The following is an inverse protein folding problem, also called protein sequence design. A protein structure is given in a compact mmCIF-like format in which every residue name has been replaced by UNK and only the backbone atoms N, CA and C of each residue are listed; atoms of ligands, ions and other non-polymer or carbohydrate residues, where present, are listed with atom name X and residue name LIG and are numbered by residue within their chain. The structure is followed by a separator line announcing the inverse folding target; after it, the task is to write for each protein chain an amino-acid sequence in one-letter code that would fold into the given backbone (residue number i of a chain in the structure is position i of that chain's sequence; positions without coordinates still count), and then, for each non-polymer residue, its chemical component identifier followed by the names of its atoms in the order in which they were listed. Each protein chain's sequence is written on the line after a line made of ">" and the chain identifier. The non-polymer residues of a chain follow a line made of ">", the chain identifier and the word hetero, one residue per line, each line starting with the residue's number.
data_IF_459468683755
#
_entry.id   IF_459468683755
#
_cell.length_a   1.000
_cell.length_b   1.000
_cell.length_c   1.000
_cell.angle_alpha   90.00
_cell.angle_beta   90.00
_cell.angle_gamma   90.00
#
_symmetry.space_group_name_H-M   'P 1'
#
loop_
_entity.id
_entity.type
_entity.pdbx_description
1 polymer ?
#
# COMPACT_ATOMS: atom_id res chain seq x y z
N UNK A 1 31.03 2.28 28.43
CA UNK A 1 31.50 0.74 28.26
C UNK A 1 30.95 0.38 26.83
N UNK A 2 31.27 -0.37 25.72
CA UNK A 2 30.40 -0.84 24.97
C UNK A 2 30.08 -2.40 25.18
N UNK A 3 28.65 -2.50 25.46
CA UNK A 3 28.22 -3.95 25.81
C UNK A 3 29.01 -5.21 25.38
N UNK A 4 29.05 -5.04 23.48
CA UNK A 4 29.61 -6.54 22.94
C UNK A 4 31.08 -6.12 22.99
N UNK A 5 31.83 -5.46 23.99
CA UNK A 5 33.49 -5.64 24.17
C UNK A 5 33.67 -6.30 25.39
N UNK A 6 32.36 -6.14 26.60
CA UNK A 6 32.53 -6.98 27.75
C UNK A 6 32.11 -8.43 27.37
N UNK A 7 30.97 -9.13 26.40
CA UNK A 7 31.17 -10.05 26.10
C UNK A 7 31.86 -10.80 25.54
N UNK A 8 33.00 -10.03 24.34
CA UNK A 8 33.25 -10.89 23.79
C UNK A 8 34.76 -10.59 24.47
N UNK A 9 34.96 -10.46 25.53
CA UNK A 9 36.03 -10.75 26.36
C UNK A 9 35.93 -11.95 27.17
N UNK A 10 34.25 -12.43 27.57
CA UNK A 10 33.73 -13.43 28.13
C UNK A 10 33.93 -14.71 27.32
N UNK A 11 33.40 -14.46 25.73
CA UNK A 11 33.55 -15.40 24.60
C UNK A 11 34.93 -16.07 24.14
N UNK A 12 36.03 -14.89 24.25
CA UNK A 12 37.81 -15.64 24.21
C UNK A 12 38.18 -16.45 25.57
N UNK A 13 37.39 -15.75 26.90
CA UNK A 13 37.57 -16.74 28.16
C UNK A 13 36.96 -18.22 27.65
N UNK A 14 35.80 -18.18 27.70
CA UNK A 14 34.95 -19.92 27.35
C UNK A 14 36.29 -20.48 26.33
N UNK A 15 36.40 -19.84 25.27
CA UNK A 15 36.99 -19.99 23.89
C UNK A 15 38.17 -20.92 24.24
N UNK A 16 39.09 -20.46 25.70
CA UNK A 16 40.47 -21.14 25.73
C UNK A 16 40.50 -22.14 26.25
N UNK A 17 39.17 -22.79 27.02
CA UNK A 17 38.67 -24.00 27.23
C UNK A 17 39.10 -25.53 26.01
N UNK A 18 38.55 -24.46 24.50
CA UNK A 18 38.71 -26.01 23.82
C UNK A 18 39.88 -25.22 22.73
N UNK A 19 40.55 -23.89 23.07
CA UNK A 19 41.60 -23.48 22.12
C UNK A 19 43.12 -23.28 22.64
N UNK A 20 44.28 -23.61 21.53
CA UNK A 20 45.37 -23.00 22.54
C UNK A 20 45.65 -21.33 22.69
N UNK A 21 46.13 -20.49 23.83
CA UNK A 21 46.30 -19.47 24.06
C UNK A 21 46.78 -19.28 22.55
N UNK A 22 47.76 -19.53 21.75
CA UNK A 22 48.73 -19.61 20.89
C UNK A 22 47.46 -19.42 19.19
N UNK A 23 46.71 -20.31 19.60
CA UNK A 23 45.41 -20.37 18.34
C UNK A 23 44.96 -18.45 18.86
N UNK A 24 44.53 -18.51 19.83
CA UNK A 24 43.58 -17.12 20.19
C UNK A 24 44.55 -15.84 19.73
N UNK A 25 45.84 -15.84 20.35
CA UNK A 25 46.40 -14.70 20.07
C UNK A 25 46.89 -14.27 18.55
N UNK A 26 46.85 -15.59 17.89
CA UNK A 26 46.91 -15.41 16.67
C UNK A 26 46.20 -14.95 15.74
N UNK A 27 44.99 -15.49 16.12
CA UNK A 27 43.33 -15.08 15.02
C UNK A 27 42.11 -13.94 15.89
N UNK A 28 43.11 -13.92 17.08
CA UNK A 28 41.53 -12.96 17.75
C UNK A 28 42.12 -11.79 18.28
N UNK A 29 43.54 -11.92 18.57
CA UNK A 29 44.27 -10.20 19.13
C UNK A 29 43.87 -9.11 18.37
N UNK A 30 43.51 -9.32 17.27
CA UNK A 30 43.09 -7.73 17.26
C UNK A 30 41.60 -7.60 16.17
N UNK A 31 40.91 -8.81 17.08
CA UNK A 31 39.71 -8.94 16.62
C UNK A 31 38.90 -8.00 17.91
N UNK A 32 37.93 -7.58 17.42
CA UNK A 32 36.94 -6.30 18.07
C UNK A 32 35.22 -6.72 18.04
N UNK A 33 34.43 -7.16 19.13
CA UNK A 33 32.95 -6.74 18.69
C UNK A 33 32.80 -5.52 18.62
N UNK A 34 31.86 -5.20 18.00
CA UNK A 34 31.25 -4.15 17.12
C UNK A 34 29.72 -4.06 17.67
N UNK A 35 28.91 -4.86 17.20
CA UNK A 35 27.29 -4.93 18.15
C UNK A 35 26.98 -6.55 18.56
N UNK A 36 26.11 -6.17 19.45
CA UNK A 36 25.40 -7.55 19.76
C UNK A 36 24.01 -6.90 19.35
N UNK A 37 23.12 -7.61 18.54
CA UNK A 37 21.60 -7.31 18.57
C UNK A 37 21.33 -8.80 18.86
N UNK A 38 19.73 -8.68 19.08
CA UNK A 38 18.99 -9.55 19.75
C UNK A 38 19.34 -11.35 19.43
N UNK A 39 19.86 -11.05 18.12
CA UNK A 39 19.85 -12.73 17.44
C UNK A 39 21.75 -12.62 16.44
N UNK A 40 22.24 -11.43 16.45
CA UNK A 40 23.16 -11.08 15.73
C UNK A 40 24.44 -10.66 16.36
N UNK A 41 25.97 -11.09 16.50
CA UNK A 41 26.85 -10.90 16.86
C UNK A 41 27.82 -10.02 15.55
N UNK A 42 28.05 -9.29 15.92
CA UNK A 42 28.70 -8.77 14.73
C UNK A 42 30.50 -8.25 15.69
N UNK A 43 31.22 -8.82 14.35
CA UNK A 43 32.91 -8.91 14.94
C UNK A 43 33.61 -7.89 13.75
N UNK A 44 34.68 -7.29 14.41
CA UNK A 44 35.62 -6.72 13.49
C UNK A 44 36.83 -7.52 13.05
N UNK A 45 37.35 -7.48 11.94
CA UNK A 45 38.94 -8.31 11.73
C UNK A 45 39.53 -7.28 11.24
N UNK A 46 40.29 -6.90 11.35
CA UNK A 46 41.19 -5.90 10.33
C UNK A 46 42.03 -5.83 9.14
N UNK A 47 41.93 -7.14 8.80
CA UNK A 47 42.77 -8.22 7.16
C UNK A 47 41.47 -8.79 6.86
N UNK A 48 41.58 -9.19 5.73
CA UNK A 48 40.52 -10.09 4.94
C UNK A 48 41.02 -11.30 4.67
N UNK A 49 42.00 -11.59 5.22
CA UNK A 49 42.67 -12.86 5.65
C UNK A 49 42.19 -13.94 6.95
N UNK A 50 42.81 -12.90 7.79
CA UNK A 50 41.71 -12.94 9.10
C UNK A 50 40.51 -13.32 9.47
N UNK A 51 39.68 -12.43 8.79
CA UNK A 51 38.36 -12.45 8.58
C UNK A 51 37.59 -13.57 7.99
N UNK A 52 38.62 -14.37 6.86
CA UNK A 52 37.78 -15.70 6.41
C UNK A 52 38.08 -16.97 6.70
N UNK A 53 39.58 -16.66 7.62
CA UNK A 53 39.88 -17.73 8.47
C UNK A 53 39.02 -18.24 9.96
N UNK A 54 38.62 -16.53 10.11
CA UNK A 54 37.38 -16.65 11.85
C UNK A 54 36.29 -16.92 11.05
N UNK A 55 35.57 -16.69 9.91
CA UNK A 55 34.37 -16.72 9.38
C UNK A 55 34.32 -18.48 8.90
N UNK A 56 35.44 -18.73 7.99
CA UNK A 56 35.51 -20.53 7.70
C UNK A 56 35.27 -21.49 8.75
N UNK A 57 36.15 -21.03 9.91
CA UNK A 57 37.00 -22.10 11.24
C UNK A 57 36.34 -21.95 12.30
N UNK A 58 35.92 -20.58 12.71
CA UNK A 58 36.29 -20.19 13.97
C UNK A 58 34.90 -19.61 14.65
N UNK A 59 33.87 -19.38 13.88
CA UNK A 59 32.07 -18.89 13.60
C UNK A 59 31.51 -20.16 14.79
N UNK A 60 32.07 -21.12 14.30
CA UNK A 60 31.13 -22.25 15.43
C UNK A 60 31.41 -22.61 16.85
N UNK A 61 32.69 -21.72 17.32
CA UNK A 61 33.74 -21.85 18.48
C UNK A 61 32.74 -20.81 19.02
N UNK A 62 32.77 -19.45 18.26
CA UNK A 62 32.48 -18.20 19.42
C UNK A 62 30.67 -18.74 19.32
N UNK A 63 29.81 -18.69 18.27
CA UNK A 63 28.41 -19.06 18.43
C UNK A 63 28.03 -20.67 19.82
N UNK A 64 29.12 -21.33 20.13
CA UNK A 64 28.61 -22.01 21.34
C UNK A 64 29.40 -21.82 22.37
N UNK A 65 29.93 -20.67 22.26
CA UNK A 65 30.57 -19.88 23.56
C UNK A 65 29.09 -18.89 23.60
N UNK A 66 28.40 -18.21 22.98
CA UNK A 66 27.33 -17.33 22.60
C UNK A 66 26.46 -18.14 23.34
N UNK A 67 26.09 -19.09 22.98
CA UNK A 67 24.85 -19.95 23.29
C UNK A 67 25.23 -20.36 24.86
N UNK A 68 26.18 -20.74 25.27
CA UNK A 68 26.49 -20.90 26.88
C UNK A 68 26.62 -19.82 27.34
N UNK A 69 27.08 -18.88 27.21
CA UNK A 69 26.38 -17.09 28.01
C UNK A 69 25.10 -16.74 27.84
N UNK A 70 24.33 -17.43 26.76
CA UNK A 70 22.70 -16.48 26.53
C UNK A 70 21.61 -17.60 26.16
N UNK A 71 21.98 -18.75 26.59
CA UNK A 71 20.71 -20.46 26.36
C UNK A 71 20.04 -19.79 24.63
N UNK A 72 20.80 -18.90 23.73
CA UNK A 72 20.10 -18.63 22.26
C UNK A 72 21.01 -18.98 21.72
N UNK A 73 20.71 -18.93 20.06
CA UNK A 73 21.70 -18.94 19.35
C UNK A 73 21.48 -17.08 18.65
N UNK A 74 23.16 -17.45 17.63
CA UNK A 74 23.52 -16.22 17.56
C UNK A 74 23.98 -16.69 15.95
N UNK A 75 23.72 -15.49 15.38
CA UNK A 75 24.06 -15.49 13.98
C UNK A 75 25.64 -14.28 14.11
N UNK A 76 26.93 -15.50 13.74
CA UNK A 76 27.86 -14.46 14.01
C UNK A 76 28.44 -14.03 12.43
N UNK A 77 28.80 -12.83 12.56
CA UNK A 77 29.06 -12.09 10.90
C UNK A 77 30.44 -11.47 11.07
N UNK A 78 31.40 -11.66 11.04
CA UNK A 78 33.14 -11.35 10.67
C UNK A 78 33.33 -10.11 9.73
N UNK A 79 33.52 -9.07 9.75
CA UNK A 79 33.62 -8.11 8.98
C UNK A 79 35.51 -7.67 8.76
N UNK A 80 35.48 -6.80 7.60
CA UNK A 80 36.73 -6.05 7.59
C UNK A 80 36.01 -4.41 7.66
N UNK A 81 36.98 -3.50 7.77
CA UNK A 81 36.75 -1.87 7.85
C UNK A 81 36.06 -1.55 6.31
N UNK A 82 36.13 -1.76 5.45
CA UNK A 82 35.74 -1.78 4.34
C UNK A 82 34.40 -2.20 4.19
N UNK A 83 33.79 -3.49 4.81
CA UNK A 83 32.43 -3.99 4.74
C UNK A 83 31.76 -3.74 5.86
N UNK A 84 32.34 -2.89 7.01
CA UNK A 84 31.96 -2.27 7.92
C UNK A 84 31.33 -0.90 7.61
N UNK A 85 32.24 -0.21 6.79
CA UNK A 85 31.20 1.01 6.25
C UNK A 85 30.48 0.68 5.08
N UNK A 86 30.62 -0.50 4.68
CA UNK A 86 29.51 -0.90 3.68
C UNK A 86 27.69 -1.34 4.36
N UNK A 87 28.11 -1.77 5.68
CA UNK A 87 27.45 -2.30 6.24
C UNK A 87 26.47 -1.02 7.24
N UNK A 88 27.37 -0.02 7.54
CA UNK A 88 27.12 1.55 8.34
C UNK A 88 26.45 2.20 7.40
N UNK A 89 26.73 1.97 5.85
CA UNK A 89 25.56 3.33 4.71
C UNK A 89 24.67 1.60 4.32
N UNK A 90 24.93 0.70 4.56
CA UNK A 90 23.73 -0.22 4.21
C UNK A 90 22.23 -0.04 5.38
N UNK A 91 23.30 -0.03 6.49
CA UNK A 91 21.91 0.23 7.82
C UNK A 91 21.60 1.87 7.68
N UNK A 92 22.23 2.72 7.13
CA UNK A 92 21.43 3.88 6.64
C UNK A 92 21.04 4.34 5.38
N UNK A 93 20.88 2.88 4.79
CA UNK A 93 19.81 2.93 3.10
C UNK A 93 18.88 1.86 3.44
N UNK A 94 18.45 1.40 4.49
CA UNK A 94 17.10 0.36 4.65
C UNK A 94 16.96 1.50 6.55
N UNK A 95 16.25 2.50 6.27
CA UNK A 95 15.59 3.29 7.35
C UNK A 95 14.45 2.30 7.69
N UNK A 96 13.90 2.03 6.56
CA UNK A 96 12.10 1.38 6.82
C UNK A 96 12.33 0.01 5.63
N UNK A 97 12.90 -1.30 6.22
CA UNK A 97 13.04 -1.95 5.21
C UNK A 97 11.98 -2.30 4.53
N UNK A 98 11.82 -3.07 3.33
CA UNK A 98 10.87 -3.46 2.81
C UNK A 98 9.72 -2.21 2.22
N UNK A 99 10.11 -1.01 2.44
CA UNK A 99 9.05 -0.06 1.89
C UNK A 99 9.56 0.95 1.16
N UNK A 100 11.04 0.65 0.67
CA UNK A 100 11.36 1.33 -0.46
C UNK A 100 10.80 1.80 -1.66
N UNK A 101 9.82 0.94 -1.96
CA UNK A 101 9.03 1.45 -3.19
C UNK A 101 8.09 2.54 -2.81
N UNK A 102 7.71 3.06 -1.62
CA UNK A 102 6.96 4.09 -1.23
C UNK A 102 7.54 5.71 -1.34
N UNK A 103 7.72 6.13 -2.47
CA UNK A 103 8.22 7.29 -2.79
C UNK A 103 7.27 8.56 -3.39
N UNK A 104 7.28 9.37 -3.55
CA UNK A 104 6.88 10.71 -3.92
C UNK A 104 6.83 10.25 -5.39
N UNK A 105 7.61 9.93 -5.56
CA UNK A 105 7.74 9.95 -7.65
C UNK A 105 6.83 8.19 -7.82
N UNK A 106 6.65 7.61 -6.90
CA UNK A 106 6.02 6.44 -7.27
C UNK A 106 4.24 6.58 -7.24
N UNK A 107 4.27 7.73 -6.72
CA UNK A 107 2.35 7.58 -5.96
C UNK A 107 2.06 8.30 -7.45
N UNK A 108 1.03 7.94 -7.81
CA UNK A 108 0.38 8.18 -8.85
C UNK A 108 -0.62 9.66 -8.57
N UNK A 109 -0.63 10.51 -9.04
CA UNK A 109 -1.38 11.71 -8.59
C UNK A 109 -2.50 12.34 -9.52
N UNK A 110 -3.80 12.31 -8.79
CA UNK A 110 -5.20 12.26 -9.84
C UNK A 110 -5.43 13.17 -8.76
N UNK A 111 -7.25 13.70 -9.70
CA UNK A 111 -7.86 15.12 -8.84
C UNK A 111 -8.09 14.78 -7.40
N UNK A 112 -8.64 13.03 -7.09
CA UNK A 112 -8.95 12.80 -5.71
C UNK A 112 -7.69 12.85 -4.90
N UNK A 113 -6.15 13.08 -4.59
CA UNK A 113 -5.37 13.10 -4.01
C UNK A 113 -4.46 14.34 -4.42
N UNK A 114 -4.52 15.19 -5.19
CA UNK A 114 -3.38 15.70 -5.62
C UNK A 114 -3.08 16.46 -3.81
N UNK A 115 -4.33 17.53 -3.74
CA UNK A 115 -4.37 17.99 -2.25
C UNK A 115 -3.15 17.07 -1.06
N UNK A 116 -3.37 16.04 -0.79
CA UNK A 116 -3.33 15.14 0.15
C UNK A 116 -1.74 15.22 -0.47
N UNK A 117 -1.31 14.86 -1.44
CA UNK A 117 -0.07 14.86 -2.18
C UNK A 117 0.76 15.64 -1.83
N UNK A 118 0.49 16.76 -2.41
CA UNK A 118 1.08 18.08 -2.28
C UNK A 118 1.33 18.85 -0.39
N UNK A 119 0.11 18.72 0.53
CA UNK A 119 0.46 18.44 1.41
C UNK A 119 1.50 17.66 2.27
N UNK A 120 1.38 16.52 1.92
CA UNK A 120 2.65 15.77 2.32
C UNK A 120 3.83 15.75 2.16
N UNK A 121 4.24 16.85 0.71
CA UNK A 121 5.08 17.04 0.18
C UNK A 121 5.99 17.99 0.86
N UNK A 122 5.09 18.99 0.84
CA UNK A 122 5.05 20.50 1.99
C UNK A 122 5.82 20.20 3.12
N UNK A 123 5.60 19.36 3.92
CA UNK A 123 5.91 18.54 5.32
C UNK A 123 7.11 17.83 4.93
N UNK A 124 7.23 17.02 4.08
CA UNK A 124 8.80 16.46 3.78
C UNK A 124 10.04 18.03 3.42
N UNK A 125 9.54 18.42 2.86
CA UNK A 125 10.72 19.45 2.50
C UNK A 125 10.71 20.56 3.73
N UNK A 126 10.01 20.44 4.53
CA UNK A 126 10.04 21.54 5.99
C UNK A 126 9.91 20.99 7.26
N UNK A 127 9.93 20.14 7.58
CA UNK A 127 9.67 19.04 8.56
C UNK A 127 9.08 20.16 10.28
N UNK A 128 8.36 20.23 10.90
CA UNK A 128 8.06 21.21 11.81
C UNK A 128 7.57 22.79 11.46
N UNK A 129 7.66 23.06 9.92
CA UNK A 129 7.20 24.44 9.97
C UNK A 129 6.14 24.75 9.13
N UNK A 130 5.70 23.90 8.08
CA UNK A 130 4.90 23.52 7.32
C UNK A 130 3.60 22.62 7.52
N UNK A 131 2.63 23.50 7.82
CA UNK A 131 1.11 22.47 8.72
C UNK A 131 1.44 20.59 9.38
N UNK A 132 1.13 21.52 10.27
CA UNK A 132 1.86 20.44 12.11
C UNK A 132 0.61 20.28 12.76
N UNK A 133 -0.33 19.54 13.17
CA UNK A 133 -0.10 18.17 12.41
C UNK A 133 -0.40 18.28 11.28
N UNK A 134 -0.01 17.34 10.18
CA UNK A 134 -0.52 17.09 8.82
C UNK A 134 -1.35 15.73 8.99
N UNK A 135 -3.00 15.61 9.30
CA UNK A 135 -3.76 14.74 9.13
C UNK A 135 -4.32 14.30 7.84
N UNK A 136 -3.87 13.00 7.21
CA UNK A 136 -4.31 12.23 6.17
C UNK A 136 -5.55 11.09 5.89
N UNK A 137 -6.64 11.63 5.75
CA UNK A 137 -7.48 10.33 5.63
C UNK A 137 -8.39 10.48 4.91
N UNK A 138 -9.04 8.95 4.88
CA UNK A 138 -10.04 8.47 3.44
C UNK A 138 -10.20 6.90 3.64
N UNK A 139 -11.02 6.47 2.81
CA UNK A 139 -10.91 5.22 3.03
C UNK A 139 -10.01 3.82 2.87
N UNK A 140 -9.62 2.89 3.45
CA UNK A 140 -8.72 1.71 3.11
C UNK A 140 -8.48 1.54 1.61
N UNK A 141 -6.76 1.62 1.69
CA UNK A 141 -6.13 1.56 0.62
C UNK A 141 -6.07 2.05 -0.64
N UNK A 142 -6.28 3.70 -0.28
CA UNK A 142 -6.23 4.40 -1.16
C UNK A 142 -4.88 5.51 -1.04
N UNK A 143 -3.83 4.53 -0.33
CA UNK A 143 -2.68 5.35 -0.54
C UNK A 143 -2.25 6.23 0.40
N UNK A 144 -2.62 6.31 2.02
CA UNK A 144 -2.40 6.99 3.17
C UNK A 144 -1.07 6.93 3.42
N UNK A 145 -0.86 4.89 3.89
CA UNK A 145 0.71 4.91 4.23
C UNK A 145 1.76 4.92 3.07
N UNK A 146 1.43 5.01 2.31
CA UNK A 146 2.43 5.18 1.11
C UNK A 146 2.80 6.80 1.13
N UNK A 147 1.76 7.78 1.26
CA UNK A 147 2.37 9.35 1.43
C UNK A 147 3.27 9.11 3.00
N UNK A 148 2.56 8.52 3.58
CA UNK A 148 3.38 8.25 5.18
C UNK A 148 4.61 7.75 5.08
N UNK A 149 5.15 6.42 4.04
CA UNK A 149 6.63 6.58 4.26
C UNK A 149 7.26 7.35 3.31
N UNK A 150 6.46 7.83 2.18
CA UNK A 150 6.79 9.19 0.95
C UNK A 150 7.35 10.28 1.75
N UNK A 151 6.61 10.55 2.87
CA UNK A 151 7.60 11.84 3.85
C UNK A 151 8.63 10.99 4.47
N UNK A 152 8.68 9.93 5.52
CA UNK A 152 9.53 9.47 6.10
C UNK A 152 10.87 9.41 5.35
N UNK A 153 11.11 8.97 4.19
CA UNK A 153 12.10 8.50 3.50
C UNK A 153 12.61 9.78 3.09
N UNK A 154 12.22 10.66 2.30
CA UNK A 154 12.57 12.15 1.89
C UNK A 154 12.97 12.95 3.06
N UNK A 155 12.47 12.84 4.23
CA UNK A 155 13.28 13.67 5.31
C UNK A 155 14.24 12.64 6.17
N UNK A 156 14.08 11.64 6.11
CA UNK A 156 15.46 10.53 6.06
C UNK A 156 16.77 11.15 5.11
N UNK A 157 16.36 11.41 3.81
CA UNK A 157 17.29 11.78 3.01
C UNK A 157 17.90 13.00 2.93
N UNK A 158 17.09 13.85 3.55
CA UNK A 158 17.51 15.42 3.40
C UNK A 158 17.99 15.79 4.99
N UNK A 159 17.53 14.93 5.89
CA UNK A 159 17.80 15.25 7.73
C UNK A 159 18.41 13.92 8.44
N UNK A 160 19.29 13.45 7.88
CA UNK A 160 19.73 12.11 8.35
C UNK A 160 19.56 11.98 10.03
N UNK A 161 20.15 12.98 10.50
CA UNK A 161 20.57 13.29 11.74
C UNK A 161 19.19 13.18 12.72
N UNK A 162 17.97 13.40 12.03
CA UNK A 162 16.52 13.80 12.67
C UNK A 162 15.71 12.08 12.95
N UNK A 163 15.76 12.13 14.46
CA UNK A 163 15.03 10.80 14.90
C UNK A 163 13.45 10.88 14.20
N UNK A 164 13.37 10.24 12.74
CA UNK A 164 11.72 9.90 12.52
C UNK A 164 11.73 8.67 12.97
N UNK A 165 10.43 8.40 13.54
CA UNK A 165 9.29 7.49 14.22
C UNK A 165 8.46 7.12 13.81
N UNK A 166 7.95 5.77 12.84
CA UNK A 166 6.90 5.53 12.28
C UNK A 166 6.35 4.27 13.26
N UNK A 167 5.42 4.71 13.35
CA UNK A 167 4.16 3.22 14.39
C UNK A 167 2.74 3.72 13.92
N UNK A 168 1.90 2.32 14.10
CA UNK A 168 0.95 1.99 13.90
C UNK A 168 -0.23 2.41 15.12
N UNK A 169 -1.04 3.00 14.71
CA UNK A 169 -2.00 3.43 16.39
C UNK A 169 -2.08 1.86 17.05
N UNK A 170 -2.12 0.60 16.67
CA UNK A 170 -2.61 -0.33 17.42
C UNK A 170 -1.43 -0.93 18.05
N UNK A 171 0.20 -0.64 17.32
CA UNK A 171 1.09 -1.43 17.79
C UNK A 171 1.75 -0.25 18.90
N UNK A 172 1.48 1.14 18.28
CA UNK A 172 1.57 1.98 20.03
C UNK A 172 0.89 1.53 21.23
N UNK A 173 -0.30 1.03 20.86
CA UNK A 173 -1.17 0.66 22.51
C UNK A 173 -0.57 -0.48 22.69
N UNK A 174 0.03 -1.53 21.83
CA UNK A 174 0.49 -2.81 22.81
C UNK A 174 2.02 -2.14 23.28
N UNK A 175 2.37 -1.77 22.69
CA UNK A 175 4.31 -1.23 23.62
C UNK A 175 3.63 -0.27 24.53
N UNK A 176 2.97 0.55 25.40
CA UNK A 176 2.26 0.81 25.74
C UNK A 176 1.60 0.15 27.04
N UNK A 177 1.32 -0.97 26.73
CA UNK A 177 0.88 -1.81 27.74
C UNK A 177 1.59 -2.51 28.69
N UNK A 178 2.89 -3.22 27.22
CA UNK A 178 4.08 -3.83 27.68
C UNK A 178 4.79 -3.19 28.33
N UNK A 179 4.78 -1.48 27.87
CA UNK A 179 5.93 -0.92 28.98
C UNK A 179 5.45 -0.72 30.46
N UNK A 180 4.09 -0.41 30.44
CA UNK A 180 3.35 -0.21 31.98
C UNK A 180 3.40 -1.83 32.30
N UNK A 181 3.09 -3.17 32.03
CA UNK A 181 3.94 -4.03 32.61
C UNK A 181 4.72 -4.42 33.57
N UNK A 182 5.92 -3.97 32.71
CA UNK A 182 7.29 -3.98 32.72
C UNK A 182 7.94 -3.09 33.49
N UNK A 183 7.36 -1.94 34.06
CA UNK A 183 7.68 -0.46 34.64
C UNK A 183 8.70 0.02 33.62
N UNK A 184 8.57 0.02 32.59
CA UNK A 184 9.33 0.44 30.88
C UNK A 184 9.20 1.70 30.60
N UNK A 185 8.21 2.65 31.59
CA UNK A 185 7.05 3.58 30.67
C UNK A 185 7.78 5.07 30.57
N UNK A 186 9.40 5.56 31.06
CA UNK A 186 10.17 6.26 30.87
C UNK A 186 11.13 5.95 29.37
N UNK A 187 10.84 4.34 29.03
CA UNK A 187 11.96 4.23 27.83
C UNK A 187 10.70 4.40 26.97
N UNK A 188 9.67 4.26 26.88
CA UNK A 188 8.30 4.42 26.17
C UNK A 188 8.39 5.82 25.98
N UNK A 189 8.10 6.94 26.98
CA UNK A 189 8.66 8.03 26.72
C UNK A 189 9.53 8.97 25.97
N UNK A 190 9.88 8.53 26.20
CA UNK A 190 11.61 9.21 25.38
C UNK A 190 11.64 8.55 24.07
N UNK A 191 11.48 7.20 23.28
CA UNK A 191 11.27 6.75 22.30
C UNK A 191 10.36 7.60 21.49
N UNK A 192 9.00 8.19 22.04
CA UNK A 192 8.18 8.84 21.24
C UNK A 192 8.00 10.29 21.33
N UNK A 193 8.38 10.75 22.57
CA UNK A 193 8.75 12.28 22.58
C UNK A 193 9.81 12.81 22.07
N UNK A 194 10.78 11.69 22.19
CA UNK A 194 12.24 12.16 21.69
C UNK A 194 12.01 12.60 20.07
N UNK A 195 11.05 11.92 19.76
CA UNK A 195 11.14 12.18 18.14
C UNK A 195 11.64 13.28 17.48
N UNK A 196 12.17 13.93 16.19
CA UNK A 196 11.76 14.92 15.45
C UNK A 196 10.83 15.12 14.61
N UNK A 197 10.39 13.66 14.12
CA UNK A 197 9.15 13.40 13.25
C UNK A 197 8.72 12.46 13.76
N UNK A 198 7.10 12.33 14.49
CA UNK A 198 6.43 11.56 14.44
C UNK A 198 4.77 11.17 13.50
N UNK A 199 5.37 9.86 12.85
CA UNK A 199 4.49 9.15 11.98
C UNK A 199 3.85 8.25 12.59
N UNK A 200 2.56 8.34 12.48
CA UNK A 200 1.10 7.41 13.13
C UNK A 200 0.08 7.00 12.26
N UNK A 201 0.52 5.48 11.87
CA UNK A 201 -0.47 5.15 10.56
C UNK A 201 -1.78 4.65 11.61
N UNK A 202 -3.09 4.61 10.88
CA UNK A 202 -4.16 4.21 11.66
C UNK A 202 -4.26 4.72 12.65
N UNK A 203 -4.31 6.02 12.85
CA UNK A 203 -5.00 6.69 14.03
C UNK A 203 -6.05 5.94 14.97
N UNK A 204 -6.96 5.67 14.00
CA UNK A 204 -8.22 5.29 14.63
C UNK A 204 -8.14 4.03 15.59
N UNK A 205 -6.66 3.37 15.79
CA UNK A 205 -7.06 2.33 16.63
C UNK A 205 -6.96 2.77 17.88
N UNK A 206 -6.51 4.06 18.31
CA UNK A 206 -5.99 4.21 19.84
C UNK A 206 -7.67 4.29 19.87
N UNK A 207 -8.79 4.85 19.36
CA UNK A 207 -10.03 5.35 19.85
C UNK A 207 -10.62 4.31 20.76
N UNK A 208 -11.46 4.56 21.93
CA UNK A 208 -12.03 3.92 22.91
C UNK A 208 -10.88 3.19 23.89
N UNK A 209 -9.72 3.67 24.20
CA UNK A 209 -8.67 3.23 24.72
C UNK A 209 -8.15 4.08 25.53
N UNK A 210 -8.70 4.02 26.96
CA UNK A 210 -8.43 5.70 27.53
C UNK A 210 -7.38 6.04 28.22
N UNK A 211 -6.54 4.95 28.49
CA UNK A 211 -4.73 5.26 28.78
C UNK A 211 -3.81 5.58 27.50
N UNK A 212 -4.10 4.74 26.33
CA UNK A 212 -3.48 5.03 25.35
C UNK A 212 -3.78 6.43 24.81
N UNK A 213 -5.01 6.86 24.80
CA UNK A 213 -5.61 8.29 24.20
C UNK A 213 -4.92 9.22 25.37
N UNK A 214 -4.96 8.97 26.35
CA UNK A 214 -4.09 9.82 27.69
C UNK A 214 -2.27 10.09 27.18
N UNK A 215 -2.04 9.06 27.13
CA UNK A 215 -0.46 9.24 26.52
C UNK A 215 -0.27 9.65 25.02
N UNK A 216 -0.65 9.20 24.27
CA UNK A 216 -1.01 10.09 22.97
C UNK A 216 -1.03 11.68 23.32
N UNK A 217 -2.39 12.11 23.93
CA UNK A 217 -2.37 13.63 24.17
C UNK A 217 -0.99 14.36 25.05
N UNK A 218 -0.18 13.51 25.81
CA UNK A 218 0.96 14.37 26.51
C UNK A 218 1.94 14.24 25.05
N UNK A 219 2.43 12.84 24.55
CA UNK A 219 3.04 12.94 23.55
C UNK A 219 3.21 13.90 22.66
N UNK A 220 1.95 14.64 22.10
CA UNK A 220 1.58 15.19 20.94
C UNK A 220 1.44 16.62 21.91
N UNK A 221 1.48 17.07 22.53
CA UNK A 221 1.82 18.30 23.56
C UNK A 221 3.34 17.87 23.58
N UNK A 222 3.63 17.05 23.89
CA UNK A 222 5.54 17.42 24.30
C UNK A 222 5.66 18.24 22.85
N UNK A 223 5.58 17.03 21.28
CA UNK A 223 6.56 17.16 20.35
C UNK A 223 5.07 18.86 19.69
N UNK A 224 4.39 18.81 19.92
CA UNK A 224 3.72 20.26 19.27
C UNK A 224 4.67 21.49 19.67
N UNK A 225 4.94 21.40 21.03
CA UNK A 225 5.37 22.88 21.72
C UNK A 225 7.40 22.84 21.59
N UNK A 226 7.99 21.45 21.08
CA UNK A 226 9.30 21.29 20.81
C UNK A 226 9.00 21.59 19.13
N UNK A 227 8.02 22.06 18.56
CA UNK A 227 7.58 22.34 16.91
C UNK A 227 8.30 21.20 15.77
N UNK A 228 8.35 19.70 16.44
CA UNK A 228 8.62 18.26 16.13
C UNK A 228 7.39 18.00 15.41
N UNK A 229 7.65 18.03 13.69
CA UNK A 229 6.78 17.42 12.94
C UNK A 229 5.59 16.02 13.59
N UNK A 230 4.90 16.27 13.17
CA UNK A 230 3.61 15.31 13.30
C UNK A 230 2.79 15.31 12.47
N UNK A 231 2.84 13.71 11.84
CA UNK A 231 1.86 13.03 10.95
C UNK A 231 0.68 11.94 11.22
N UNK A 232 -0.53 12.39 10.89
CA UNK A 232 -1.32 11.61 11.30
C UNK A 232 -1.79 10.66 9.58
N UNK A 233 -2.83 8.97 9.99
CA UNK A 233 -3.74 8.66 8.83
C UNK A 233 -4.11 8.02 9.52
N UNK A 234 -5.67 8.48 9.06
CA UNK A 234 -6.63 8.03 8.79
C UNK A 234 -7.79 7.25 8.12
N UNK A 235 -8.63 6.12 8.42
CA UNK A 235 -9.97 5.68 7.53
C UNK A 235 -10.97 6.97 7.04
N UNK A 236 -11.21 7.67 8.41
CA UNK A 236 -12.05 9.14 8.65
C UNK A 236 -11.19 10.06 9.21
N UNK A 237 -12.12 11.32 9.30
CA UNK A 237 -11.63 12.57 9.61
C UNK A 237 -11.91 12.52 10.95
N UNK A 238 -11.15 13.01 12.33
CA UNK A 238 -10.88 13.40 13.68
C UNK A 238 -12.84 13.36 13.78
N UNK A 239 -13.76 14.35 13.30
CA UNK A 239 -15.11 14.36 13.49
C UNK A 239 -15.55 13.14 13.67
N UNK A 240 -15.62 11.79 12.72
CA UNK A 240 -16.26 10.67 13.20
C UNK A 240 -15.66 9.71 13.98
N UNK A 241 -14.55 10.13 14.49
CA UNK A 241 -14.15 8.77 15.38
C UNK A 241 -15.08 8.85 16.98
N UNK A 242 -15.83 8.26 16.98
CA UNK A 242 -17.22 8.40 17.82
C UNK A 242 -16.29 8.38 19.31
N UNK A 243 -15.27 7.37 19.53
CA UNK A 243 -14.56 7.16 20.96
C UNK A 243 -13.44 7.65 21.19
N UNK A 244 -12.75 8.82 20.04
CA UNK A 244 -11.68 9.78 20.23
C UNK A 244 -12.34 10.57 21.47
N UNK A 245 -11.49 11.11 22.23
CA UNK A 245 -11.55 12.27 23.56
C UNK A 245 -11.76 13.72 22.34
N UNK A 246 -12.46 14.55 22.63
CA UNK A 246 -12.87 15.86 22.10
C UNK A 246 -11.27 16.53 22.38
N UNK A 247 -10.52 16.29 23.48
CA UNK A 247 -9.23 17.24 23.51
C UNK A 247 -8.15 16.72 22.35
N UNK A 248 -8.35 14.98 21.98
CA UNK A 248 -7.55 14.81 20.80
C UNK A 248 -8.38 14.92 19.53
N UNK A 249 -9.42 15.17 19.32
CA UNK A 249 -10.06 15.58 18.23
C UNK A 249 -9.27 17.06 17.67
N UNK A 250 -9.84 17.70 19.01
CA UNK A 250 -9.10 19.67 19.03
C UNK A 250 -7.84 19.47 18.09
N UNK A 251 -6.74 18.68 19.17
CA UNK A 251 -5.52 18.68 18.57
C UNK A 251 -5.39 18.22 16.99
N UNK A 252 -5.59 16.43 16.76
CA UNK A 252 -5.92 16.51 15.22
C UNK A 252 -6.39 17.95 14.03
N UNK A 253 -7.07 18.25 14.46
CA UNK A 253 -7.85 19.34 13.70
C UNK A 253 -7.24 20.48 14.02
N UNK A 254 -6.26 20.77 14.79
CA UNK A 254 -4.91 21.76 14.46
C UNK A 254 -4.17 22.39 12.99
N UNK A 255 -4.07 21.16 12.90
CA UNK A 255 -3.25 21.51 11.48
C UNK A 255 -3.61 21.51 9.88
N UNK A 256 -3.10 20.83 9.31
CA UNK A 256 -4.28 20.54 7.95
C UNK A 256 -4.78 19.15 7.73
N UNK A 257 -5.81 19.11 7.32
CA UNK A 257 -6.75 17.86 7.00
C UNK A 257 -6.76 17.68 5.47
N UNK A 258 -5.86 16.80 5.16
CA UNK A 258 -6.02 16.54 4.17
C UNK A 258 -6.60 15.05 3.86
N UNK A 259 -7.91 15.41 2.61
CA UNK A 259 -8.54 13.79 2.35
C UNK A 259 -7.88 13.13 1.08
N UNK A 260 -8.01 12.00 1.13
CA UNK A 260 -7.98 11.12 -0.21
C UNK A 260 -9.36 10.00 -0.32
N UNK A 261 -9.75 10.59 -2.20
CA UNK A 261 -10.63 10.10 -2.21
C UNK A 261 -10.59 8.96 -3.26
N UNK A 262 -11.57 7.86 -3.37
CA UNK A 262 -11.33 7.04 -4.31
C UNK A 262 -10.76 7.34 -6.06
N UNK A 263 -9.84 7.12 -6.55
CA UNK A 263 -9.53 7.67 -8.03
C UNK A 263 -10.28 7.24 -9.18
N UNK A 264 -10.00 8.39 -9.71
CA UNK A 264 -11.12 8.92 -11.38
C UNK A 264 -10.41 7.76 -12.27
N UNK A 265 -11.24 7.43 -13.51
CA UNK A 265 -11.23 6.46 -13.91
C UNK A 265 -9.06 6.91 -14.61
N UNK A 266 -9.27 7.92 -15.25
CA UNK A 266 -7.96 8.19 -15.67
C UNK A 266 -7.02 8.08 -14.46
N UNK A 267 -6.79 8.26 -13.14
CA UNK A 267 -6.03 7.46 -12.56
C UNK A 267 -5.66 6.11 -12.41
N UNK A 268 -6.91 5.34 -12.10
CA UNK A 268 -6.87 4.17 -12.41
C UNK A 268 -5.82 3.76 -13.22
N UNK A 269 -6.53 4.39 -14.12
CA UNK A 269 -5.58 3.74 -15.86
C UNK A 269 -4.17 3.57 -15.77
N UNK A 270 -3.44 5.13 -14.86
CA UNK A 270 -2.50 5.64 -14.64
C UNK A 270 -2.00 4.52 -13.57
N UNK A 271 -2.46 4.30 -12.48
CA UNK A 271 -2.21 3.08 -11.49
C UNK A 271 -1.34 2.08 -12.20
N UNK A 272 -2.82 1.15 -12.59
CA UNK A 272 -2.88 -0.30 -13.40
C UNK A 272 -1.52 0.22 -14.48
N UNK A 273 -1.17 0.77 -15.01
CA UNK A 273 0.01 0.96 -16.14
C UNK A 273 1.47 1.19 -15.05
N UNK A 274 1.53 1.77 -14.76
CA UNK A 274 2.64 1.49 -13.69
C UNK A 274 3.06 0.65 -13.23
N UNK A 275 1.88 -0.31 -12.46
CA UNK A 275 2.15 -1.21 -11.79
C UNK A 275 2.69 -2.51 -12.59
N UNK A 276 1.83 -2.52 -13.87
CA UNK A 276 2.55 -2.93 -14.79
C UNK A 276 3.83 -3.24 -15.40
N UNK A 277 3.92 -2.13 -15.47
CA UNK A 277 5.57 -1.06 -16.51
C UNK A 277 6.42 -2.09 -15.36
N UNK A 278 5.97 -1.77 -13.60
CA UNK A 278 7.30 -2.15 -12.91
C UNK A 278 6.96 -3.88 -12.73
N UNK A 279 6.43 -4.70 -13.25
CA UNK A 279 6.50 -5.89 -13.09
C UNK A 279 6.81 -6.88 -14.37
N UNK A 280 7.21 -5.61 -15.30
CA UNK A 280 8.01 -6.11 -16.62
C UNK A 280 7.27 -6.21 -17.73
N UNK A 281 5.90 -5.81 -17.81
CA UNK A 281 4.92 -6.43 -18.49
C UNK A 281 3.87 -4.67 -19.08
N UNK A 282 3.90 -4.80 -20.32
CA UNK A 282 3.08 -4.06 -21.12
C UNK A 282 1.72 -4.31 -21.65
N UNK A 283 1.15 -3.75 -20.57
CA UNK A 283 -0.35 -4.11 -21.18
C UNK A 283 -1.16 -3.20 -21.78
N UNK A 284 -1.92 -4.16 -23.03
CA UNK A 284 -2.59 -3.35 -23.79
C UNK A 284 -3.40 -2.40 -23.37
N UNK A 285 -3.58 -1.38 -23.98
CA UNK A 285 -5.21 -0.32 -23.24
C UNK A 285 -6.06 -0.83 -22.76
N UNK A 286 -6.77 -1.87 -24.01
CA UNK A 286 -8.32 -2.15 -24.02
C UNK A 286 -7.95 -3.24 -22.60
N UNK A 287 -6.95 -3.97 -22.32
CA UNK A 287 -6.46 -4.81 -20.39
C UNK A 287 -6.67 -3.33 -19.29
N UNK A 288 -5.70 -2.58 -19.98
CA UNK A 288 -6.17 -1.58 -18.59
C UNK A 288 -7.47 -1.01 -18.53
N UNK A 289 -8.15 -0.35 -19.78
CA UNK A 289 -9.56 -0.07 -19.43
C UNK A 289 -10.16 -0.99 -19.01
N UNK A 290 -10.53 -2.68 -18.89
CA UNK A 290 -11.60 -3.40 -18.43
C UNK A 290 -11.26 -3.66 -16.87
N UNK A 291 -9.87 -3.70 -16.40
CA UNK A 291 -9.21 -3.66 -15.39
C UNK A 291 -9.81 -1.84 -14.29
N UNK A 292 -9.61 -0.97 -14.79
CA UNK A 292 -10.10 0.10 -14.70
C UNK A 292 -11.45 0.45 -14.11
N UNK A 293 -12.46 -0.15 -15.26
CA UNK A 293 -13.84 0.04 -14.74
C UNK A 293 -14.68 -1.11 -13.76
N UNK A 294 -13.90 -2.22 -13.92
CA UNK A 294 -14.48 -3.34 -12.96
C UNK A 294 -13.60 -2.96 -11.49
N UNK A 295 -12.54 -2.59 -11.30
CA UNK A 295 -12.17 -2.09 -9.77
C UNK A 295 -11.88 -0.67 -9.67
N UNK A 296 -13.29 -0.22 -8.99
CA UNK A 296 -13.74 1.35 -8.47
C UNK A 296 -13.39 1.53 -6.99
N UNK A 297 -12.93 0.56 -6.46
CA UNK A 297 -13.45 0.99 -4.92
C UNK A 297 -11.54 1.27 -4.21
N UNK A 298 -10.60 0.56 -4.35
CA UNK A 298 -9.14 1.55 -4.11
C UNK A 298 -8.08 0.85 -4.40
N UNK A 299 -7.01 1.41 -4.36
CA UNK A 299 -5.75 1.23 -4.93
C UNK A 299 -4.95 -0.19 -5.03
N UNK A 300 -5.40 -0.24 -3.16
CA UNK A 300 -4.74 -1.94 -2.80
C UNK A 300 -5.48 -3.13 -3.53
N UNK A 301 -7.08 -2.79 -4.45
CA UNK A 301 -7.81 -3.95 -5.21
C UNK A 301 -7.25 -4.16 -6.34
N UNK A 302 -6.73 -2.77 -6.94
CA UNK A 302 -6.02 -2.81 -8.03
C UNK A 302 -4.86 -3.46 -8.46
N UNK A 303 -3.97 -3.06 -7.56
CA UNK A 303 -2.77 -3.43 -7.57
C UNK A 303 -2.60 -4.95 -6.99
N UNK A 304 -3.89 -5.58 -6.23
CA UNK A 304 -4.03 -6.72 -5.85
C UNK A 304 -4.11 -7.69 -7.06
N UNK A 305 -5.52 -7.20 -8.47
CA UNK A 305 -5.73 -7.43 -9.43
C UNK A 305 -4.33 -8.00 -10.20
N UNK A 306 -3.93 -6.65 -10.99
CA UNK A 306 -2.30 -6.56 -11.49
C UNK A 306 -1.31 -8.00 -10.57
N UNK A 307 -0.98 -8.13 -9.61
CA UNK A 307 0.06 -8.81 -8.98
C UNK A 307 -1.15 -10.21 -9.38
N UNK A 308 -2.07 -10.36 -9.48
CA UNK A 308 -2.77 -11.75 -9.50
C UNK A 308 -2.61 -12.40 -11.34
N UNK A 309 -2.77 -11.02 -12.60
CA UNK A 309 -2.92 -11.31 -13.10
C UNK A 309 -1.08 -12.08 -13.61
N UNK A 310 -0.14 -11.12 -13.14
CA UNK A 310 1.27 -11.63 -13.15
C UNK A 310 1.14 -12.72 -12.61
N UNK A 311 0.94 -13.37 -11.91
CA UNK A 311 0.97 -15.00 -11.01
C UNK A 311 0.49 -15.85 -11.99
N UNK A 312 -0.59 -15.35 -12.61
CA UNK A 312 -1.06 -16.29 -13.76
C UNK A 312 -0.06 -16.50 -14.92
N UNK A 313 0.44 -15.74 -15.10
CA UNK A 313 1.25 -15.43 -16.59
C UNK A 313 2.53 -16.48 -15.81
N UNK A 314 2.85 -16.28 -14.49
CA UNK A 314 4.42 -16.35 -14.39
C UNK A 314 4.41 -18.13 -13.82
N UNK A 315 3.21 -18.48 -13.57
CA UNK A 315 3.53 -19.77 -12.49
C UNK A 315 2.41 -20.57 -13.12
N UNK A 316 1.03 -20.03 -14.29
CA UNK A 316 0.59 -21.02 -14.65
C UNK A 316 0.90 -21.10 -16.71
N UNK A 317 2.05 -19.89 -17.02
CA UNK A 317 2.37 -19.72 -17.93
C UNK A 317 1.10 -20.12 -19.33
N UNK A 318 0.23 -18.69 -18.57
CA UNK A 318 -1.18 -18.16 -19.29
C UNK A 318 -0.44 -17.26 -19.91
N UNK A 319 -1.19 -17.14 -21.10
CA UNK A 319 -0.92 -15.51 -21.62
C UNK A 319 -1.91 -14.58 -21.21
N UNK A 320 -1.08 -12.88 -21.00
CA UNK A 320 -1.85 -11.85 -20.72
C UNK A 320 -3.13 -11.31 -21.56
N UNK A 321 -4.06 -12.02 -21.71
CA UNK A 321 -5.08 -12.21 -22.63
C UNK A 321 -6.29 -11.50 -21.88
N UNK A 322 -7.30 -11.14 -22.56
CA UNK A 322 -8.68 -11.01 -21.98
C UNK A 322 -9.33 -12.16 -20.91
N UNK A 323 -8.93 -13.23 -21.18
CA UNK A 323 -9.81 -14.62 -20.57
C UNK A 323 -8.80 -14.45 -19.22
N UNK A 324 -7.40 -14.00 -19.21
CA UNK A 324 -6.92 -13.85 -17.78
C UNK A 324 -7.49 -13.02 -17.01
N UNK A 325 -7.35 -12.03 -17.59
CA UNK A 325 -7.52 -10.82 -17.34
C UNK A 325 -9.15 -10.61 -16.19
N UNK A 326 -10.07 -11.23 -17.47
CA UNK A 326 -11.44 -11.48 -16.87
C UNK A 326 -11.42 -12.62 -15.33
N UNK A 327 -10.54 -13.52 -15.26
CA UNK A 327 -10.34 -14.44 -14.39
C UNK A 327 -9.70 -13.77 -13.23
N UNK A 328 -8.69 -12.86 -13.40
CA UNK A 328 -8.33 -12.23 -12.43
C UNK A 328 -9.22 -11.13 -11.98
N UNK A 329 -9.90 -10.69 -12.09
CA UNK A 329 -10.99 -9.80 -11.64
C UNK A 329 -12.22 -10.18 -10.81
N UNK A 330 -12.57 -11.68 -11.70
CA UNK A 330 -13.99 -12.11 -11.02
C UNK A 330 -13.09 -12.90 -9.65
N UNK A 331 -11.95 -12.76 -9.65
CA UNK A 331 -11.56 -13.67 -8.10
C UNK A 331 -11.47 -12.68 -7.14
N UNK A 332 -11.43 -11.43 -7.24
CA UNK A 332 -11.09 -9.92 -6.32
C UNK A 332 -12.69 -9.99 -5.81
N UNK A 333 -14.06 -10.41 -6.55
CA UNK A 333 -15.17 -10.04 -6.26
C UNK A 333 -15.90 -11.42 -6.31
N UNK A 334 -15.33 -12.68 -5.29
CA UNK A 334 -15.72 -13.75 -5.37
C UNK A 334 -17.25 -14.11 -4.34
N UNK A 335 -17.12 -13.03 -3.79
CA UNK A 335 -18.96 -13.15 -3.07
C UNK A 335 -19.70 -11.83 -4.13
N UNK A 336 -19.87 -10.75 -5.29
CA UNK A 336 -20.92 -10.27 -5.44
C UNK A 336 -20.33 -10.49 -7.36
N UNK A 337 -21.15 -10.77 -7.49
CA UNK A 337 -21.41 -11.42 -9.23
C UNK A 337 -21.24 -10.39 -9.98
N UNK A 338 -21.00 -10.81 -11.29
CA UNK A 338 -20.51 -10.10 -12.18
C UNK A 338 -19.64 -9.16 -12.49
N UNK A 339 -19.14 -9.39 -13.70
CA UNK A 339 -17.70 -8.18 -14.59
C UNK A 339 -18.89 -7.14 -15.01
N UNK A 340 -18.25 -5.99 -15.03
CA UNK A 340 -19.36 -5.08 -15.54
C UNK A 340 -18.87 -4.91 -16.70
N UNK A 341 -19.74 -5.18 -17.71
CA UNK A 341 -19.82 -5.02 -19.13
C UNK A 341 -19.46 -3.90 -19.71
N UNK A 342 -18.61 -3.43 -20.76
CA UNK A 342 -18.30 -2.34 -21.25
C UNK A 342 -19.03 -1.94 -22.18
N UNK A 343 -19.59 -0.71 -22.77
CA UNK A 343 -20.91 -0.48 -23.50
C UNK A 343 -20.47 -0.67 -25.11
N UNK A 344 -19.43 -0.96 -25.19
CA UNK A 344 -18.49 -1.39 -26.64
C UNK A 344 -19.41 -3.03 -26.37
N UNK A 345 -19.05 -4.13 -25.66
CA UNK A 345 -19.93 -5.04 -25.66
C UNK A 345 -20.94 -5.21 -25.60
N UNK A 346 -21.74 -4.45 -25.19
CA UNK A 346 -22.93 -4.29 -24.98
C UNK A 346 -23.63 -4.36 -26.47
N UNK A 347 -22.98 -2.77 -26.92
CA UNK A 347 -23.43 -2.82 -28.39
C UNK A 347 -23.12 -3.42 -29.64
N UNK A 348 -21.70 -4.23 -29.31
CA UNK A 348 -21.38 -5.38 -30.03
C UNK A 348 -22.24 -6.67 -29.95
N UNK A 349 -23.07 -6.82 -28.94
CA UNK A 349 -23.65 -7.96 -28.59
C UNK A 349 -25.34 -7.58 -29.11
N UNK A 350 -26.10 -6.48 -29.16
CA UNK A 350 -27.22 -6.18 -29.69
C UNK A 350 -26.61 -5.87 -31.26
N UNK A 351 -26.11 -5.60 -31.24
CA UNK A 351 -25.62 -5.83 -32.80
C UNK A 351 -25.55 -6.98 -34.32
N UNK A 352 -24.92 -7.96 -33.05
CA UNK A 352 -24.73 -9.04 -33.77
C UNK A 352 -26.25 -9.86 -33.47
N UNK A 353 -26.80 -9.63 -32.12
CA UNK A 353 -28.25 -10.28 -32.48
C UNK A 353 -29.07 -9.55 -33.22
N UNK A 354 -28.78 -8.14 -33.79
CA UNK A 354 -29.95 -7.89 -34.69
C UNK A 354 -29.63 -7.71 -35.61
N UNK A 355 -28.43 -8.47 -35.94
CA UNK A 355 -27.50 -7.90 -37.43
C UNK A 355 -27.22 -6.77 -38.18
N UNK A 356 -26.98 -5.81 -37.03
CA UNK A 356 -26.35 -4.73 -37.30
C UNK A 356 -24.98 -3.85 -37.10
N UNK A 357 -24.64 -3.25 -38.60
CA UNK A 357 -23.18 -2.51 -37.91
C UNK A 357 -23.43 -1.95 -36.83
N UNK A 358 -22.45 -2.07 -35.70
CA UNK A 358 -22.39 -0.52 -34.78
C UNK A 358 -22.29 0.51 -35.18
N UNK A 359 -21.91 1.17 -36.09
CA UNK A 359 -21.73 2.51 -36.58
C UNK A 359 -23.02 3.19 -36.81
N UNK A 360 -24.13 1.76 -37.48
CA UNK A 360 -25.79 1.84 -37.97
C UNK A 360 -26.52 1.75 -36.21
N UNK A 361 -26.23 1.41 -35.53
CA UNK A 361 -26.59 1.06 -34.14
C UNK A 361 -26.47 2.70 -33.23
N UNK A 362 -25.37 2.89 -33.36
CA UNK A 362 -25.03 4.74 -32.54
C UNK A 362 -25.09 5.74 -33.64
N UNK A 363 -25.76 5.81 -34.46
CA UNK A 363 -26.09 6.88 -35.54
C UNK A 363 -27.85 7.19 -35.79
N UNK A 364 -27.73 7.98 -36.15
CA UNK A 364 -28.80 9.08 -36.31
C UNK A 364 -30.28 8.04 -37.04
N UNK A 365 -29.80 6.90 -37.60
CA UNK A 365 -30.89 5.85 -38.21
C UNK A 365 -32.23 5.60 -37.41
N UNK A 366 -33.39 6.05 -38.13
CA UNK A 366 -35.03 5.64 -37.78
C UNK A 366 -35.96 4.57 -37.75
N UNK A 367 -35.16 3.49 -38.54
CA UNK A 367 -35.27 2.44 -39.05
C UNK A 367 -35.94 1.79 -38.12
N UNK A 368 -37.52 1.06 -37.87
CA UNK A 368 -38.04 0.60 -36.74
C UNK A 368 -37.25 -0.86 -35.84
N UNK A 369 -36.58 -1.34 -36.29
CA UNK A 369 -35.72 -2.15 -35.70
C UNK A 369 -34.07 -1.37 -35.47
N UNK A 370 -33.50 -0.61 -35.84
CA UNK A 370 -32.52 -0.07 -35.52
C UNK A 370 -33.07 0.51 -34.23
N UNK A 371 -34.05 1.11 -34.37
CA UNK A 371 -34.54 2.03 -32.98
C UNK A 371 -34.93 0.93 -32.02
N UNK A 372 -35.49 -0.19 -32.22
CA UNK A 372 -35.38 -0.70 -31.15
C UNK A 372 -34.56 -1.43 -30.57
N UNK A 373 -33.41 -1.92 -31.55
CA UNK A 373 -31.89 -2.49 -30.96
C UNK A 373 -31.00 -1.60 -30.19
N UNK A 374 -31.36 -0.13 -30.81
CA UNK A 374 -30.68 1.17 -29.66
C UNK A 374 -31.26 1.07 -28.41
N UNK A 375 -32.45 1.38 -28.67
CA UNK A 375 -33.13 1.31 -27.34
C UNK A 375 -32.79 0.07 -25.75
N UNK A 376 -32.83 -1.19 -26.49
CA UNK A 376 -32.30 -2.18 -25.80
C UNK A 376 -30.78 -2.00 -25.56
N UNK A 377 -30.24 -1.41 -26.01
CA UNK A 377 -28.60 -0.96 -26.01
C UNK A 377 -28.44 -0.45 -24.94
N UNK A 378 -29.56 0.70 -25.05
CA UNK A 378 -29.37 1.94 -23.88
C UNK A 378 -29.93 0.99 -22.74
N UNK A 379 -30.98 0.51 -22.90
CA UNK A 379 -31.20 -0.06 -21.61
C UNK A 379 -30.28 -0.97 -21.29
N UNK A 380 -29.93 -1.93 -21.36
CA UNK A 380 -28.83 -2.75 -21.12
C UNK A 380 -27.77 -2.28 -20.52
N UNK A 381 -27.06 -0.96 -21.05
CA UNK A 381 -26.10 -0.55 -20.60
C UNK A 381 -25.84 0.03 -19.30
N UNK A 382 -27.63 0.81 -18.82
CA UNK A 382 -28.06 1.31 -17.96
C UNK A 382 -27.86 0.67 -16.90
N UNK A 383 -28.23 -0.88 -17.07
CA UNK A 383 -28.53 -2.31 -16.38
C UNK A 383 -27.41 -2.96 -15.81
N UNK A 384 -26.82 -2.93 -16.85
CA UNK A 384 -25.29 -3.59 -16.45
C UNK A 384 -23.61 -2.96 -16.20
N UNK A 385 -24.09 -1.26 -16.60
CA UNK A 385 -22.93 -0.81 -16.06
C UNK A 385 -23.32 0.66 -15.32
N UNK A 386 -22.19 1.55 -14.56
CA UNK A 386 -22.08 2.28 -14.00
C UNK A 386 -22.81 3.70 -14.66
N UNK A 387 -22.83 3.71 -15.97
CA UNK A 387 -22.39 4.69 -16.70
C UNK A 387 -24.00 6.07 -16.56
N UNK A 388 -23.32 7.19 -16.53
CA UNK A 388 -24.75 8.17 -16.11
C UNK A 388 -25.55 7.99 -17.42
N UNK A 389 -26.63 8.86 -17.49
CA UNK A 389 -27.63 9.29 -18.45
C UNK A 389 -26.96 9.77 -19.98
N UNK A 390 -26.56 11.00 -19.31
CA UNK A 390 -25.35 11.82 -20.19
C UNK A 390 -24.12 10.97 -21.05
N UNK A 391 -23.41 9.89 -19.99
CA UNK A 391 -22.41 8.99 -20.84
C UNK A 391 -23.20 7.78 -21.73
N UNK A 392 -23.99 7.31 -21.44
CA UNK A 392 -24.91 6.83 -22.31
C UNK A 392 -24.88 7.26 -23.55
N UNK A 393 -25.79 8.33 -23.23
CA UNK A 393 -25.96 9.45 -24.99
C UNK A 393 -24.94 9.46 -25.33
N UNK A 394 -24.14 10.17 -25.09
CA UNK A 394 -22.25 9.90 -26.18
C UNK A 394 -21.81 8.99 -26.21
N UNK A 395 -22.88 7.80 -26.15
CA UNK A 395 -21.76 6.35 -26.80
C UNK A 395 -23.23 6.19 -27.86
N UNK A 396 -23.99 6.94 -27.82
CA UNK A 396 -25.30 6.71 -29.40
C UNK A 396 -25.49 8.40 -30.06
N UNK A 397 -24.24 9.14 -30.76
CA UNK A 397 -24.10 10.08 -31.47
C UNK A 397 -24.66 11.62 -30.75
N UNK A 398 -24.36 11.38 -29.78
CA UNK A 398 -24.85 12.35 -28.24
C UNK A 398 -26.09 12.77 -28.30
N UNK A 399 -26.45 11.57 -27.71
CA UNK A 399 -27.91 11.69 -27.65
C UNK A 399 -28.30 12.31 -26.33
N UNK A 400 -29.35 13.60 -26.16
CA UNK A 400 -29.77 14.17 -24.73
C UNK A 400 -30.27 12.73 -23.92
N UNK A 401 -30.03 13.18 -22.78
CA UNK A 401 -30.35 12.17 -21.60
C UNK A 401 -31.72 11.67 -21.25
N UNK A 402 -32.84 12.94 -21.68
CA UNK A 402 -34.30 12.72 -22.05
C UNK A 402 -34.47 11.35 -23.02
N UNK A 403 -33.95 11.30 -23.76
CA UNK A 403 -33.88 10.68 -24.99
C UNK A 403 -33.34 9.11 -24.67
N UNK A 404 -32.26 9.11 -24.00
CA UNK A 404 -31.94 7.99 -23.32
C UNK A 404 -33.00 7.42 -21.91
N UNK A 405 -33.53 8.42 -21.54
CA UNK A 405 -34.75 8.16 -20.52
C UNK A 405 -35.84 7.00 -20.85
N UNK A 406 -36.22 8.02 -21.88
CA UNK A 406 -37.58 7.49 -22.63
C UNK A 406 -37.12 6.12 -23.19
N UNK A 407 -36.21 6.20 -23.68
CA UNK A 407 -35.46 4.68 -23.96
C UNK A 407 -35.64 3.61 -23.16
N UNK A 408 -34.87 4.27 -22.03
CA UNK A 408 -34.97 2.66 -20.94
C UNK A 408 -36.39 2.68 -19.95
N UNK A 409 -37.14 3.78 -19.70
CA UNK A 409 -38.69 3.28 -19.46
C UNK A 409 -39.56 2.77 -20.20
N UNK A 410 -39.24 2.78 -21.96
CA UNK A 410 -39.98 2.03 -23.00
C UNK A 410 -40.03 0.34 -22.97
N UNK A 411 -38.45 0.39 -22.62
CA UNK A 411 -37.94 -1.11 -22.98
C UNK A 411 -38.20 -1.72 -21.27
N UNK A 412 -37.80 -1.02 -20.32
CA UNK A 412 -39.05 -1.82 -19.31
C UNK A 412 -40.18 -1.72 -19.43
N UNK A 413 -41.14 -1.11 -19.53
CA UNK A 413 -42.53 -1.63 -20.05
C UNK A 413 -42.36 -2.83 -21.26
N UNK A 414 -41.86 -2.64 -22.41
CA UNK A 414 -41.99 -3.85 -22.98
C UNK A 414 -41.64 -5.04 -22.34
N UNK A 415 -40.67 -4.78 -21.66
CA UNK A 415 -40.12 -6.44 -20.87
C UNK A 415 -41.25 -6.88 -19.73
N UNK A 416 -42.10 -5.89 -19.33
CA UNK A 416 -43.13 -6.56 -18.54
C UNK A 416 -44.01 -6.84 -19.24
N UNK A 417 -44.67 -6.40 -20.69
CA UNK A 417 -45.64 -6.72 -21.09
C UNK A 417 -46.01 -7.37 -21.70
N UNK A 418 -44.54 -7.87 -22.53
CA UNK A 418 -43.76 -8.54 -24.19
C UNK A 418 -43.59 -9.28 -23.77
N UNK A 419 -43.97 -10.74 -23.51
CA UNK A 419 -43.02 -12.16 -23.64
C UNK A 419 -41.72 -12.21 -24.31
N UNK A 420 -41.86 -12.21 -25.63
CA UNK A 420 -41.06 -12.13 -26.69
C UNK A 420 -39.88 -11.23 -26.83
N UNK A 421 -40.22 -10.08 -26.37
CA UNK A 421 -39.09 -9.38 -25.63
C UNK A 421 -38.41 -9.15 -24.79
N UNK A 422 -38.94 -9.55 -23.74
CA UNK A 422 -38.68 -10.13 -22.66
C UNK A 422 -37.28 -11.26 -22.42
N UNK A 423 -37.57 -12.60 -23.91
CA UNK A 423 -36.68 -13.38 -23.99
C UNK A 423 -35.79 -12.71 -24.60
N UNK A 424 -35.87 -12.31 -25.40
CA UNK A 424 -35.02 -11.17 -26.51
C UNK A 424 -33.78 -10.54 -25.49
N UNK A 425 -33.81 -9.64 -24.59
CA UNK A 425 -33.60 -9.24 -23.55
C UNK A 425 -32.74 -10.14 -22.71
N UNK A 426 -33.08 -10.86 -22.43
CA UNK A 426 -32.50 -12.24 -21.58
C UNK A 426 -31.75 -12.90 -21.81
N UNK A 427 -31.92 -13.23 -23.24
CA UNK A 427 -31.08 -14.32 -24.61
C UNK A 427 -29.38 -13.26 -25.25
N UNK A 428 -29.88 -11.44 -25.39
CA UNK A 428 -28.36 -10.89 -25.09
C UNK A 428 -27.75 -10.85 -23.89
N UNK A 429 -28.81 -11.07 -22.63
CA UNK A 429 -27.86 -10.58 -21.57
C UNK A 429 -27.18 -12.11 -21.21
N UNK A 430 -27.44 -12.88 -21.43
CA UNK A 430 -27.01 -14.18 -21.07
C UNK A 430 -25.90 -14.21 -22.45
N UNK A 431 -25.91 -14.01 -23.16
CA UNK A 431 -24.68 -14.27 -24.36
C UNK A 431 -23.74 -12.80 -23.96
N UNK A 432 -23.85 -12.01 -23.38
CA UNK A 432 -23.29 -10.54 -22.66
C UNK A 432 -22.02 -11.21 -21.46
N UNK A 433 -23.20 -12.74 -21.01
CA UNK A 433 -22.58 -12.94 -19.71
C UNK A 433 -22.07 -14.17 -19.73
N UNK A 434 -21.85 -14.76 -20.48
CA UNK A 434 -20.99 -15.89 -21.34
C UNK A 434 -19.44 -15.81 -21.95
N UNK A 435 -19.60 -14.17 -22.49
CA UNK A 435 -18.23 -13.84 -22.31
C UNK A 435 -17.55 -13.37 -21.63
N UNK A 436 -17.93 -13.13 -20.46
CA UNK A 436 -16.81 -13.25 -19.53
C UNK A 436 -16.99 -14.12 -18.52
N UNK A 437 -17.66 -15.59 -19.31
CA UNK A 437 -17.40 -16.56 -18.64
C UNK A 437 -16.41 -17.61 -18.96
#
# INVERSE_FOLDING_TARGET
>A
MNPAAEIWAKVIELMQTDMTATTINTWFDDASAVSLDENRFVLYSPTRFKRDIIASRYVPFIQNALHELFSADFDVIVLTEGEMDTLKTAKQSNFLPGTEEYTFERFVVGSSNKFAHAAARAVADNPGQSYNPLFIYGESGLGKTHLLYAIAHTIHDHHPDYKVVYIKGDTFTNELIQAIREGRNSEFREKYRGADVFLMDDVQFIAGRDSTQEEMFHTFNTLYELKKQIVFTSDRPPKEMLRLEDRLKTRFEWGLLADIQPPDYETRMAIIKNKAIRMGVELPEFLLQLIAENITANVRQIEGTVNKIMAYQDLMGDTVDKGTVVRAVKDMFKDKSDIVPTADVIIDEVCKYYNIEPATLRGQGRAKDISLARQIAMYLIRRMTNLSLKEIGKEFDGRDHTTVLHSIERIEDLSKNDPEKAEIIKDITANINIRYE
#
